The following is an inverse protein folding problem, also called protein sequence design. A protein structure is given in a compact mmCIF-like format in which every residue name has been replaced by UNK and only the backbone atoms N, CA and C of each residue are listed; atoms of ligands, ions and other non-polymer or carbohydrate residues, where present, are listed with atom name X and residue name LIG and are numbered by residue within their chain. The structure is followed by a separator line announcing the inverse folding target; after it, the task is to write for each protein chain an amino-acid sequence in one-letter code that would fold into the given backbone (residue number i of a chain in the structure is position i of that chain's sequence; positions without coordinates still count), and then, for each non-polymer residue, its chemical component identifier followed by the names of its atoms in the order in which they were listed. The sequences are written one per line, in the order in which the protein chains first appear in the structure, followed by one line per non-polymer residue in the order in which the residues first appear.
data_IF_565486666391
#
_entry.id   IF_565486666391
#
_cell.length_a   1.000
_cell.length_b   1.000
_cell.length_c   1.000
_cell.angle_alpha   90.00
_cell.angle_beta   90.00
_cell.angle_gamma   90.00
#
_symmetry.space_group_name_H-M   'P 1'
#
loop_
_entity.id
_entity.type
_entity.pdbx_description
1 polymer ?
#
# COMPACT_ATOMS: atom_id res chain seq x y z
N UNK A 1 7.90 -43.69 -53.11
CA UNK A 1 7.13 -43.55 -51.72
C UNK A 1 8.13 -42.93 -50.99
N UNK A 2 7.35 -41.72 -51.01
CA UNK A 2 7.52 -40.71 -49.56
C UNK A 2 7.16 -40.96 -48.32
N UNK A 3 8.03 -41.32 -47.55
CA UNK A 3 7.71 -40.38 -46.00
C UNK A 3 8.41 -39.61 -44.66
N UNK A 4 9.15 -38.73 -44.88
CA UNK A 4 9.57 -37.48 -44.19
C UNK A 4 8.74 -37.03 -42.91
N UNK A 5 9.04 -38.32 -42.06
CA UNK A 5 8.14 -37.77 -40.80
C UNK A 5 8.68 -36.17 -40.75
N UNK A 6 7.76 -35.06 -40.75
CA UNK A 6 8.13 -33.76 -39.97
C UNK A 6 7.55 -34.12 -38.49
N UNK A 7 8.59 -33.40 -37.60
CA UNK A 7 8.02 -33.22 -36.17
C UNK A 7 7.90 -31.98 -36.08
N UNK A 8 6.32 -31.82 -36.38
CA UNK A 8 6.05 -30.49 -35.91
C UNK A 8 5.98 -29.87 -34.57
N UNK A 9 6.97 -29.01 -34.53
CA UNK A 9 7.10 -28.24 -33.30
C UNK A 9 6.61 -27.14 -33.32
N UNK A 10 5.43 -27.19 -32.67
CA UNK A 10 4.43 -26.46 -32.11
C UNK A 10 5.17 -25.42 -31.04
N UNK A 11 5.44 -24.29 -31.75
CA UNK A 11 6.55 -22.86 -31.00
C UNK A 11 5.03 -23.03 -30.62
N UNK A 12 4.86 -23.59 -29.15
CA UNK A 12 4.39 -22.57 -27.88
C UNK A 12 4.21 -21.13 -28.05
N UNK A 13 3.09 -20.46 -28.54
CA UNK A 13 3.49 -18.99 -28.65
C UNK A 13 3.57 -18.29 -27.57
N UNK A 14 4.12 -17.77 -26.87
CA UNK A 14 4.39 -16.93 -25.87
C UNK A 14 2.86 -16.31 -25.63
N UNK A 15 2.23 -16.91 -24.83
CA UNK A 15 1.19 -15.94 -24.26
C UNK A 15 1.71 -14.79 -23.40
N UNK A 16 1.56 -13.43 -24.65
CA UNK A 16 1.50 -12.52 -24.16
C UNK A 16 0.80 -12.18 -22.81
N UNK A 17 0.67 -12.39 -21.79
CA UNK A 17 -0.56 -12.15 -20.56
C UNK A 17 -0.77 -10.81 -20.74
N UNK A 18 -2.33 -10.72 -20.54
CA UNK A 18 -2.86 -9.31 -20.14
C UNK A 18 -3.11 -8.90 -18.75
N UNK A 19 -2.40 -7.75 -19.18
CA UNK A 19 -2.80 -7.60 -17.61
C UNK A 19 -4.08 -7.24 -17.23
N UNK A 20 -3.94 -7.84 -15.59
CA UNK A 20 -5.17 -7.86 -14.72
C UNK A 20 -4.98 -6.71 -13.89
N UNK A 21 -6.61 -6.15 -13.68
CA UNK A 21 -6.33 -5.07 -12.55
C UNK A 21 -7.80 -5.27 -12.12
N UNK A 22 -7.60 -4.72 -10.52
CA UNK A 22 -8.79 -4.89 -9.32
C UNK A 22 -8.32 -2.81 -8.61
N UNK A 23 -9.28 -2.82 -8.99
CA UNK A 23 -9.50 -1.00 -8.54
C UNK A 23 -8.10 -0.25 -9.03
N UNK A 24 -7.25 0.15 -8.42
CA UNK A 24 -6.09 0.66 -8.70
C UNK A 24 -4.63 0.45 -8.55
N UNK A 25 -4.64 -1.40 -8.78
CA UNK A 25 -3.67 -2.31 -8.63
C UNK A 25 -3.27 -3.29 -9.54
N UNK A 26 -2.66 -3.18 -10.17
CA UNK A 26 -2.97 -4.57 -11.60
C UNK A 26 -1.26 -5.57 -11.53
N UNK A 27 -1.45 -6.65 -11.89
CA UNK A 27 -0.61 -7.62 -11.87
C UNK A 27 0.79 -7.49 -12.43
N UNK A 28 1.95 -5.93 -12.61
CA UNK A 28 2.79 -5.95 -13.42
C UNK A 28 3.41 -4.96 -12.28
N UNK A 29 2.66 -4.75 -11.58
CA UNK A 29 3.34 -3.80 -9.95
C UNK A 29 4.28 -4.84 -8.91
N UNK A 30 5.11 -4.22 -8.65
CA UNK A 30 5.45 -5.49 -7.54
C UNK A 30 5.28 -4.18 -5.69
N UNK A 31 4.18 -5.47 -5.57
CA UNK A 31 3.09 -4.92 -4.42
C UNK A 31 3.75 -5.63 -2.88
N UNK A 32 4.46 -4.33 -1.96
CA UNK A 32 4.72 -4.74 -0.55
C UNK A 32 3.17 -4.46 0.02
N UNK A 33 2.59 -5.47 0.81
CA UNK A 33 1.88 -5.51 1.77
C UNK A 33 2.52 -5.45 3.47
N UNK A 34 1.81 -4.58 4.29
CA UNK A 34 2.59 -4.39 5.22
C UNK A 34 1.92 -4.43 6.67
N UNK A 35 1.75 -5.31 7.89
CA UNK A 35 0.51 -5.09 8.12
C UNK A 35 -0.65 -5.90 8.48
N UNK A 36 0.00 -7.04 7.19
CA UNK A 36 -1.76 -7.85 7.12
C UNK A 36 -1.83 -9.18 8.14
N UNK A 37 -2.90 -8.59 8.60
CA UNK A 37 -3.31 -10.01 10.07
C UNK A 37 -3.58 -11.40 9.03
N UNK A 38 -4.61 -11.49 8.78
CA UNK A 38 -4.95 -13.00 8.10
C UNK A 38 -4.94 -13.25 6.66
N UNK A 39 -4.14 -12.17 6.25
CA UNK A 39 -3.51 -12.19 5.03
C UNK A 39 -4.91 -12.24 3.60
N UNK A 40 -6.04 -11.79 4.41
CA UNK A 40 -7.59 -12.14 3.55
C UNK A 40 -7.51 -10.98 2.39
N UNK A 41 -6.55 -10.02 2.15
CA UNK A 41 -6.47 -8.88 1.53
C UNK A 41 -5.34 -9.50 0.27
N UNK A 42 -4.39 -9.50 0.89
CA UNK A 42 -2.94 -10.38 0.07
C UNK A 42 -4.08 -11.50 -0.70
N UNK A 43 -4.39 -12.60 -0.28
CA UNK A 43 -5.53 -13.68 -1.09
C UNK A 43 -6.04 -12.87 -1.87
N UNK A 44 -7.14 -12.37 -2.00
CA UNK A 44 -7.70 -11.01 -3.09
C UNK A 44 -6.94 -10.83 -3.66
N UNK A 45 -5.97 -9.76 -4.10
CA UNK A 45 -5.60 -9.42 -4.98
C UNK A 45 -4.22 -10.31 -5.80
N UNK A 46 -3.74 -11.53 -5.01
CA UNK A 46 -3.24 -13.02 -5.71
C UNK A 46 -4.35 -13.05 -6.26
N UNK A 47 -5.70 -13.17 -6.12
CA UNK A 47 -6.62 -14.16 -7.33
C UNK A 47 -7.09 -13.43 -8.25
N UNK A 48 -7.53 -12.03 -8.12
CA UNK A 48 -7.54 -11.16 -9.06
C UNK A 48 -6.21 -10.85 -10.41
N UNK A 49 -4.97 -11.08 -9.98
CA UNK A 49 -4.35 -10.84 -10.36
C UNK A 49 -3.74 -12.98 -11.39
N UNK A 50 -4.87 -13.71 -10.63
CA UNK A 50 -3.85 -15.26 -10.71
C UNK A 50 -3.10 -15.61 -10.11
N UNK A 51 -2.37 -14.88 -9.86
CA UNK A 51 -0.62 -15.49 -9.38
C UNK A 51 -0.39 -13.77 -8.28
N UNK A 52 0.73 -14.36 -7.44
CA UNK A 52 1.25 -13.46 -6.42
C UNK A 52 2.66 -12.98 -6.38
N UNK A 53 3.56 -13.82 -7.72
CA UNK A 53 4.82 -13.86 -8.23
C UNK A 53 5.16 -12.35 -7.62
N UNK A 54 4.58 -11.21 -7.50
CA UNK A 54 5.16 -10.08 -7.89
C UNK A 54 4.60 -9.05 -5.98
N UNK A 55 3.99 -10.07 -5.55
CA UNK A 55 4.17 -9.67 -4.17
C UNK A 55 4.65 -10.01 -2.66
N UNK A 56 5.05 -9.61 -2.17
CA UNK A 56 5.24 -9.90 -0.55
C UNK A 56 4.21 -9.29 0.57
N UNK A 57 3.59 -10.31 0.95
CA UNK A 57 3.06 -9.79 2.28
C UNK A 57 3.59 -10.10 3.59
N UNK A 58 3.14 -9.07 4.60
CA UNK A 58 4.63 -9.27 5.82
C UNK A 58 3.02 -9.52 7.09
N UNK A 59 3.04 -9.67 8.16
CA UNK A 59 2.25 -9.73 9.13
C UNK A 59 3.25 -9.39 10.06
N UNK A 60 3.00 -8.66 11.35
CA UNK A 60 3.59 -8.97 12.82
C UNK A 60 3.19 -9.75 13.71
N UNK A 61 2.52 -11.26 12.94
CA UNK A 61 1.92 -12.39 13.94
C UNK A 61 2.97 -13.00 14.60
N UNK A 62 3.91 -12.59 15.91
CA UNK A 62 4.56 -13.70 16.86
C UNK A 62 3.40 -14.04 17.59
N UNK A 63 3.82 -15.10 17.99
CA UNK A 63 3.18 -15.61 19.66
C UNK A 63 2.63 -15.15 20.68
N UNK A 64 3.97 -14.48 20.98
CA UNK A 64 4.42 -13.94 21.81
C UNK A 64 4.38 -12.34 22.04
N UNK A 65 3.33 -11.83 22.04
CA UNK A 65 2.38 -10.72 23.09
C UNK A 65 1.17 -10.93 23.13
N UNK A 66 0.93 -11.78 24.20
CA UNK A 66 -0.03 -11.79 24.71
C UNK A 66 0.37 -11.23 26.63
N UNK A 67 0.94 -10.11 26.85
CA UNK A 67 0.51 -10.05 28.00
C UNK A 67 0.22 -7.82 28.57
N UNK A 68 -0.57 -8.01 29.03
CA UNK A 68 -1.33 -6.93 29.84
C UNK A 68 -1.49 -5.95 28.80
N UNK A 69 -3.15 -5.48 29.39
CA UNK A 69 -3.65 -4.62 29.60
C UNK A 69 -5.11 -4.45 30.82
N UNK A 70 -4.20 -4.36 31.81
CA UNK A 70 -5.59 -3.76 32.93
C UNK A 70 -6.19 -2.79 33.16
N UNK A 71 -7.74 -2.87 33.67
CA UNK A 71 -8.60 -1.95 33.58
C UNK A 71 -7.88 -0.80 34.83
N UNK A 72 -7.98 0.35 34.41
CA UNK A 72 -8.13 1.60 35.48
C UNK A 72 -8.74 3.05 34.78
N UNK A 73 -8.82 3.58 35.41
CA UNK A 73 -9.41 5.22 35.07
C UNK A 73 -8.88 5.88 34.42
N UNK A 74 -7.50 5.81 33.38
CA UNK A 74 -6.88 6.16 32.64
C UNK A 74 -6.80 6.22 30.54
N UNK A 75 -8.44 6.29 30.81
CA UNK A 75 -8.32 5.71 29.13
C UNK A 75 -8.30 7.26 28.69
N UNK A 76 -8.19 7.99 28.72
CA UNK A 76 -7.59 9.18 28.20
C UNK A 76 -5.68 9.14 27.89
N UNK A 77 -5.11 9.22 29.01
CA UNK A 77 -4.04 8.90 28.87
C UNK A 77 -3.46 7.39 27.62
N UNK A 78 -4.56 6.65 27.74
CA UNK A 78 -4.41 5.45 27.34
C UNK A 78 -4.23 5.98 25.63
N UNK A 79 -5.08 6.48 25.52
CA UNK A 79 -5.77 6.51 24.58
C UNK A 79 -4.38 7.49 23.48
N UNK A 80 -4.06 8.71 24.32
CA UNK A 80 -2.64 9.70 23.85
C UNK A 80 -1.58 9.08 23.43
N UNK A 81 -1.18 7.96 24.71
CA UNK A 81 0.12 6.83 24.41
C UNK A 81 -0.11 6.24 22.91
N UNK A 82 -0.99 5.30 22.65
CA UNK A 82 -1.80 4.79 21.45
C UNK A 82 -1.66 5.53 20.26
N UNK A 83 -2.39 7.07 20.59
CA UNK A 83 -2.28 7.55 19.08
C UNK A 83 -0.59 8.21 18.96
N UNK A 84 0.44 8.14 19.95
CA UNK A 84 1.66 8.99 19.59
C UNK A 84 2.33 7.71 18.74
N UNK A 85 1.82 6.10 19.55
CA UNK A 85 2.48 4.50 18.87
C UNK A 85 2.29 4.44 17.24
N UNK A 86 1.32 4.54 17.02
CA UNK A 86 0.15 4.25 15.81
C UNK A 86 1.20 5.38 15.00
N UNK A 87 1.14 6.81 15.47
CA UNK A 87 1.63 7.68 14.91
C UNK A 87 3.41 8.04 14.34
N UNK A 88 4.18 7.46 15.33
CA UNK A 88 5.50 6.86 15.52
C UNK A 88 5.86 6.04 14.06
N UNK A 89 4.39 5.04 14.44
CA UNK A 89 5.23 3.38 13.22
C UNK A 89 4.99 4.16 12.19
N UNK A 90 3.82 4.82 11.58
CA UNK A 90 3.46 5.50 9.93
C UNK A 90 4.57 6.19 10.04
N UNK A 91 5.00 7.38 10.58
CA UNK A 91 6.50 8.14 10.58
C UNK A 91 7.64 7.35 10.21
N UNK A 92 8.10 6.21 10.69
CA UNK A 92 9.02 5.57 10.65
C UNK A 92 8.76 4.44 9.03
N UNK A 93 7.43 3.78 8.91
CA UNK A 93 6.98 3.46 7.65
C UNK A 93 7.32 4.38 6.69
N UNK A 94 6.85 5.60 6.39
CA UNK A 94 7.19 6.61 5.52
C UNK A 94 8.42 6.68 5.34
N UNK A 95 9.45 6.79 5.85
CA UNK A 95 10.57 7.48 6.45
C UNK A 95 11.36 6.08 5.50
N UNK A 96 11.13 4.70 6.21
CA UNK A 96 11.80 3.77 5.46
C UNK A 96 11.06 3.59 3.81
N UNK A 97 9.61 3.44 3.52
CA UNK A 97 9.47 3.21 1.93
C UNK A 97 10.09 4.50 1.18
N UNK A 98 10.82 5.64 1.29
CA UNK A 98 11.45 6.57 0.32
C UNK A 98 12.28 6.38 0.14
N UNK A 99 12.97 4.84 1.03
CA UNK A 99 14.09 4.53 0.41
C UNK A 99 14.30 3.03 -0.19
N UNK A 100 12.74 2.68 -0.55
CA UNK A 100 12.85 1.35 -1.60
C UNK A 100 12.33 1.35 -2.67
N UNK A 101 11.41 2.73 -2.60
CA UNK A 101 10.70 2.91 -3.66
C UNK A 101 11.38 3.35 -4.85
N UNK A 102 10.90 2.89 -6.12
CA UNK A 102 11.11 3.46 -7.02
C UNK A 102 10.76 5.12 -7.64
N UNK A 103 11.38 6.00 -8.71
CA UNK A 103 10.47 7.09 -8.73
C UNK A 103 9.40 7.08 -9.29
N UNK A 104 8.31 6.28 -9.64
CA UNK A 104 7.30 5.82 -9.64
C UNK A 104 6.96 5.20 -9.18
N UNK A 105 6.81 4.70 -8.00
CA UNK A 105 6.43 4.46 -7.07
C UNK A 105 5.47 4.93 -6.14
N UNK A 106 4.35 4.33 -5.31
CA UNK A 106 3.46 4.77 -4.43
C UNK A 106 3.24 4.31 -3.06
N UNK A 107 3.19 4.55 -2.09
CA UNK A 107 2.52 4.26 -0.77
C UNK A 107 0.91 4.25 -0.46
N UNK A 108 0.83 3.24 -0.56
CA UNK A 108 -1.04 3.41 -0.39
C UNK A 108 -0.62 2.91 1.11
N UNK A 109 -1.62 3.56 1.63
CA UNK A 109 -2.54 3.33 3.08
C UNK A 109 -3.97 4.24 3.45
N UNK A 110 -4.32 2.64 3.49
CA UNK A 110 -5.76 2.89 3.89
C UNK A 110 -6.20 3.14 5.54
N UNK A 111 -6.99 4.42 5.27
CA UNK A 111 -6.92 4.58 6.76
C UNK A 111 -8.13 5.45 6.52
N UNK A 112 -9.11 5.09 8.38
CA UNK A 112 -9.84 6.34 8.71
C UNK A 112 -9.84 7.59 8.63
N UNK A 113 -10.55 8.57 8.19
CA UNK A 113 -11.10 10.22 8.14
C UNK A 113 -11.23 10.82 8.22
N UNK A 114 -12.32 10.08 9.72
CA UNK A 114 -13.34 10.84 10.63
C UNK A 114 -12.30 10.74 12.06
N UNK A 115 -13.56 11.27 13.35
CA UNK A 115 -12.77 11.46 13.85
C UNK A 115 -12.95 10.16 14.81
N UNK A 116 -11.79 9.83 16.01
CA UNK A 116 -10.75 10.62 15.79
C UNK A 116 -9.00 10.06 15.13
N UNK A 117 -9.71 9.34 13.81
CA UNK A 117 -8.64 8.88 13.27
C UNK A 117 -7.98 10.06 12.19
N UNK A 118 -8.54 10.63 12.48
CA UNK A 118 -7.78 12.35 11.74
C UNK A 118 -7.05 12.79 12.26
N UNK A 119 -6.99 13.14 13.23
CA UNK A 119 -5.78 13.68 14.50
C UNK A 119 -4.97 12.93 14.01
N UNK A 120 -4.80 11.93 13.45
CA UNK A 120 -3.47 11.54 13.34
C UNK A 120 -2.63 11.66 11.97
N UNK A 121 -3.00 12.57 11.08
CA UNK A 121 -2.47 13.80 10.62
C UNK A 121 -1.54 13.01 9.13
N UNK A 122 -2.40 12.02 8.56
CA UNK A 122 -1.64 11.10 7.75
C UNK A 122 -0.73 12.04 6.85
N UNK A 123 -0.94 12.74 5.94
CA UNK A 123 -0.50 13.56 5.10
C UNK A 123 0.19 14.13 5.66
N UNK A 124 0.59 15.25 7.12
CA UNK A 124 1.84 15.60 7.34
C UNK A 124 2.72 14.55 7.86
N UNK A 125 2.21 13.53 8.35
CA UNK A 125 3.77 12.39 8.72
C UNK A 125 4.04 12.72 7.16
N UNK A 126 3.75 11.85 6.14
CA UNK A 126 3.91 11.55 4.77
C UNK A 126 5.15 12.71 4.13
N UNK A 127 4.63 13.79 4.21
CA UNK A 127 5.29 15.51 3.64
C UNK A 127 6.50 15.86 4.60
N UNK A 128 6.35 14.69 6.01
CA UNK A 128 8.10 15.15 6.44
C UNK A 128 9.28 13.83 5.56
N UNK A 129 8.40 12.74 5.24
CA UNK A 129 9.50 11.82 4.74
C UNK A 129 9.69 12.09 3.27
N UNK A 130 9.15 13.12 2.69
CA UNK A 130 9.57 13.46 1.34
C UNK A 130 8.29 12.92 0.48
N UNK A 131 6.89 12.53 0.68
CA UNK A 131 6.15 12.35 0.09
C UNK A 131 4.85 13.29 0.14
N UNK A 132 4.46 13.09 -1.45
CA UNK A 132 3.34 13.77 -1.49
C UNK A 132 1.79 13.37 -1.67
N UNK A 133 0.57 13.87 -1.18
CA UNK A 133 -0.51 13.26 -1.66
C UNK A 133 -1.25 13.51 -2.84
N UNK A 134 -0.74 12.10 -3.82
CA UNK A 134 -1.53 12.10 -5.19
C UNK A 134 -3.04 12.25 -5.47
N UNK A 135 -3.66 11.11 -4.16
CA UNK A 135 -4.85 10.59 -4.69
C UNK A 135 -5.82 10.43 -3.35
N UNK A 136 -6.42 10.57 -3.11
CA UNK A 136 -7.80 9.96 -1.90
C UNK A 136 -8.79 8.99 -2.61
N UNK A 137 -8.94 7.83 -2.50
CA UNK A 137 -9.86 7.15 -3.50
C UNK A 137 -10.31 6.41 -2.10
N UNK A 138 -11.70 6.29 -2.13
CA UNK A 138 -13.07 6.14 -0.98
C UNK A 138 -12.43 4.04 -1.25
N UNK A 139 -12.51 4.04 0.02
CA UNK A 139 -12.27 2.42 0.48
C UNK A 139 -13.60 1.60 0.59
N UNK A 140 -13.88 0.70 -0.46
CA UNK A 140 -15.19 0.38 -0.82
C UNK A 140 -14.54 -1.56 -0.43
N UNK A 141 -15.51 -1.93 0.17
CA UNK A 141 -15.09 -3.56 1.14
C UNK A 141 -15.48 -4.15 -0.58
N UNK A 142 -16.54 -4.07 -1.04
CA UNK A 142 -17.31 -4.71 -1.93
C UNK A 142 -16.39 -5.13 -3.43
N UNK A 143 -15.45 -4.17 -3.39
CA UNK A 143 -14.38 -4.42 -4.79
C UNK A 143 -13.23 -5.15 -4.15
N UNK A 144 -13.70 -6.01 -2.97
CA UNK A 144 -12.49 -6.60 -2.51
C UNK A 144 -13.04 -7.98 -2.11
N UNK A 145 -13.81 -8.90 -2.49
CA UNK A 145 -13.86 -10.33 -2.86
C UNK A 145 -13.18 -10.73 -2.11
N UNK A 146 -13.43 -11.56 -0.70
CA UNK A 146 -12.81 -12.39 0.31
C UNK A 146 -12.45 -11.73 1.05
N UNK A 147 -11.62 -10.52 1.11
CA UNK A 147 -11.02 -9.68 2.16
C UNK A 147 -12.56 -9.19 3.17
N UNK A 148 -11.00 -9.98 4.74
CA UNK A 148 -12.32 -9.35 6.00
C UNK A 148 -11.58 -8.38 6.93
N UNK A 149 -12.57 -7.41 6.79
CA UNK A 149 -11.75 -6.53 8.30
C UNK A 149 -11.56 -7.19 9.45
N UNK A 150 -10.84 -7.16 10.13
CA UNK A 150 -11.04 -7.63 11.74
C UNK A 150 -10.18 -6.69 12.30
N UNK A 151 -10.14 -6.23 13.37
CA UNK A 151 -10.17 -5.63 14.67
C UNK A 151 -8.49 -6.29 15.21
N UNK A 152 -7.54 -5.91 14.70
CA UNK A 152 -6.14 -6.11 15.51
C UNK A 152 -6.36 -5.68 17.22
N UNK A 153 -5.58 -6.28 18.37
CA UNK A 153 -5.14 -5.66 19.61
C UNK A 153 -6.42 -7.18 20.49
N UNK A 154 -6.26 -6.63 22.44
CA UNK A 154 -6.83 -7.26 22.74
C UNK A 154 -8.39 -7.64 23.12
N UNK A 155 -8.94 -6.25 22.81
CA UNK A 155 -10.10 -6.37 23.51
C UNK A 155 -11.17 -6.30 21.73
N UNK A 156 -12.10 -7.50 22.00
CA UNK A 156 -12.87 -7.64 20.58
C UNK A 156 -12.16 -7.77 19.57
N UNK A 157 -10.71 -8.60 19.63
CA UNK A 157 -10.07 -9.17 18.59
C UNK A 157 -10.57 -10.26 18.13
N UNK A 158 -10.87 -9.90 16.25
CA UNK A 158 -11.02 -10.66 15.73
C UNK A 158 -12.44 -10.47 15.19
N UNK A 159 -13.20 -9.37 15.30
CA UNK A 159 -14.46 -9.07 15.13
C UNK A 159 -14.50 -8.07 13.90
N UNK A 160 -15.28 -8.03 13.45
CA UNK A 160 -15.77 -6.72 12.76
C UNK A 160 -15.23 -5.36 13.45
N UNK A 161 -15.35 -4.61 12.25
CA UNK A 161 -15.32 -2.82 12.82
C UNK A 161 -16.13 -2.62 11.60
N UNK A 162 -17.02 -1.28 12.39
CA UNK A 162 -17.72 -0.44 11.13
C UNK A 162 -16.13 0.35 10.23
N UNK A 163 -16.50 -0.09 8.72
CA UNK A 163 -16.12 0.66 7.57
C UNK A 163 -16.90 2.03 7.47
N UNK A 164 -16.62 2.89 8.28
CA UNK A 164 -17.21 4.50 7.89
C UNK A 164 -16.63 5.46 6.98
N UNK A 165 -16.03 6.38 7.00
CA UNK A 165 -15.42 6.90 6.17
C UNK A 165 -13.54 6.44 6.27
N UNK A 166 -14.01 5.95 4.97
CA UNK A 166 -12.36 4.96 4.83
C UNK A 166 -11.79 5.10 3.39
N UNK A 167 -10.54 5.82 3.80
CA UNK A 167 -10.03 5.88 2.55
C UNK A 167 -8.81 5.49 1.86
N UNK A 168 -8.30 5.03 0.80
CA UNK A 168 -6.84 4.77 -0.05
C UNK A 168 -6.41 6.24 -0.33
N UNK A 169 -5.21 6.32 0.80
CA UNK A 169 -4.32 7.63 0.78
C UNK A 169 -3.40 6.86 -0.19
N UNK A 170 -3.19 7.62 -1.12
CA UNK A 170 -1.80 7.42 -2.67
C UNK A 170 -0.73 8.49 -2.13
N UNK A 171 0.04 8.36 -2.27
CA UNK A 171 1.00 8.90 -1.80
C UNK A 171 2.95 9.09 -3.10
N UNK A 172 3.25 10.06 -3.49
CA UNK A 172 4.29 9.45 -4.51
C UNK A 172 5.33 10.49 -3.71
N UNK A 173 6.51 9.89 -4.16
CA UNK A 173 8.05 10.91 -3.55
C UNK A 173 8.06 11.97 -4.23
N UNK A 174 7.99 13.43 -4.07
CA UNK A 174 7.63 14.84 -4.78
C UNK A 174 8.75 14.71 -5.59
N UNK A 175 8.80 15.04 -6.31
CA UNK A 175 9.63 15.51 -7.23
C UNK A 175 10.96 16.21 -7.08
N UNK A 176 11.62 16.85 -6.75
CA UNK A 176 12.73 17.63 -6.82
C UNK A 176 12.85 18.12 -8.06
N UNK A 177 12.24 19.45 -8.49
CA UNK A 177 12.64 20.24 -9.69
C UNK A 177 13.78 20.33 -9.87
N UNK A 178 14.67 19.75 -10.88
CA UNK A 178 15.90 20.17 -11.03
C UNK A 178 15.63 20.72 -12.18
N UNK A 179 16.23 22.05 -11.74
CA UNK A 179 16.14 23.12 -12.85
C UNK A 179 16.94 22.89 -14.15
N UNK A 180 15.82 22.48 -14.84
CA UNK A 180 16.54 22.55 -16.88
C UNK A 180 17.59 23.81 -16.80
N UNK A 181 18.48 23.53 -17.26
CA UNK A 181 19.52 24.89 -17.17
C UNK A 181 19.41 24.34 -18.94
N UNK A 182 19.19 23.58 -19.37
CA UNK A 182 18.77 23.36 -20.85
C UNK A 182 17.78 24.79 -21.38
N UNK A 183 16.44 25.01 -20.76
CA UNK A 183 16.05 26.04 -21.28
C UNK A 183 16.14 27.55 -21.22
N UNK A 184 17.12 27.91 -19.70
CA UNK A 184 17.54 28.94 -20.05
C UNK A 184 19.06 29.35 -20.65
N UNK A 185 19.68 28.87 -20.91
CA UNK A 185 20.64 28.60 -22.80
C UNK A 185 19.86 28.72 -23.57
N UNK A 186 18.71 27.80 -24.06
CA UNK A 186 18.45 27.96 -25.30
C UNK A 186 17.25 29.70 -25.45
N UNK A 187 17.15 30.07 -24.30
CA UNK A 187 16.25 31.32 -24.52
C UNK A 187 17.47 32.67 -24.55
N UNK A 188 19.00 32.30 -24.20
CA UNK A 188 19.87 33.40 -24.10
C UNK A 188 20.34 33.15 -25.38
N UNK A 189 20.50 31.78 -26.16
CA UNK A 189 20.57 31.98 -27.58
C UNK A 189 20.35 32.19 -28.90
N UNK A 190 18.33 32.86 -28.29
CA UNK A 190 17.23 33.06 -29.30
C UNK A 190 17.11 35.02 -28.78
N UNK A 191 17.89 35.45 -28.17
CA UNK A 191 17.83 36.39 -27.71
C UNK A 191 19.74 37.64 -28.28
N UNK A 192 20.35 37.06 -28.94
CA UNK A 192 21.20 37.17 -29.46
C UNK A 192 21.29 37.07 -31.09
#
# INVERSE_FOLDING_TARGET
MGELYSEHFTKKTSSQRSVKWITHYNSTQRILLVGEGDFSFSACLANAFGSAKNMVATSLDSKATLYWKQWSSEAHLQDLKELRKHRKLLENFFMSSSKMLSEEGEVHVTHRNDYPYRKWKLEKLAKKAGFVLVEMVEFMKEKYPGYHNKRGGSIKSNKKFPLKECFTFKFSLEKSLEEDDGLIMKMSSLLL
#
